data_IF_441948497811
#
_entry.id   IF_441948497811
#
_cell.length_a   1.000
_cell.length_b   1.000
_cell.length_c   1.000
_cell.angle_alpha   90.00
_cell.angle_beta   90.00
_cell.angle_gamma   90.00
#
_symmetry.space_group_name_H-M   'P 1'
#
loop_
_entity.id
_entity.type
_entity.pdbx_description
1 polymer ?
#
# COMPACT_ATOMS: atom_id res chain seq x y z
N UNK A 1 94.23 -1.99 37.94
CA UNK A 1 92.78 -2.32 37.94
C UNK A 1 92.05 -1.71 39.53
N UNK A 2 91.43 -0.79 38.88
CA UNK A 2 90.51 -0.13 40.09
C UNK A 2 89.63 -1.42 40.61
N UNK A 3 89.73 -2.31 41.79
CA UNK A 3 88.39 -3.00 42.73
C UNK A 3 87.11 -1.93 42.35
N UNK A 4 86.04 -2.68 42.07
CA UNK A 4 84.98 -2.35 42.33
C UNK A 4 84.81 -2.41 43.51
N UNK A 5 83.92 -1.30 44.87
CA UNK A 5 83.73 -1.42 45.68
C UNK A 5 82.60 -2.32 45.80
N UNK A 6 82.73 -3.13 46.90
CA UNK A 6 82.14 -4.30 46.84
C UNK A 6 80.91 -3.50 47.73
N UNK A 7 79.36 -3.78 47.38
CA UNK A 7 78.36 -3.31 47.71
C UNK A 7 78.01 -4.16 49.57
N UNK A 8 77.71 -2.79 50.56
CA UNK A 8 77.95 -3.50 52.45
C UNK A 8 76.85 -4.50 52.16
N UNK A 9 76.38 -5.95 52.71
CA UNK A 9 75.52 -6.75 52.92
C UNK A 9 74.31 -5.72 53.44
N UNK A 10 74.71 -5.03 54.49
CA UNK A 10 73.35 -3.92 54.36
C UNK A 10 72.56 -2.96 53.61
N UNK A 11 73.44 -2.76 52.29
CA UNK A 11 72.34 -2.38 51.01
C UNK A 11 72.12 -3.28 50.10
N UNK A 12 72.32 -4.15 49.96
CA UNK A 12 71.97 -5.24 49.18
C UNK A 12 70.53 -5.97 50.38
N UNK A 13 70.26 -6.35 51.25
CA UNK A 13 69.32 -6.07 52.11
C UNK A 13 68.27 -5.23 52.07
N UNK A 14 68.51 -4.32 51.94
CA UNK A 14 67.31 -3.06 51.39
C UNK A 14 66.99 -2.87 49.81
N UNK A 15 67.71 -3.67 49.26
CA UNK A 15 67.18 -3.27 47.89
C UNK A 15 66.58 -4.47 47.67
N UNK A 16 66.43 -6.10 48.09
CA UNK A 16 65.71 -6.96 48.67
C UNK A 16 64.64 -6.21 48.57
N UNK A 17 64.42 -5.87 49.99
CA UNK A 17 63.50 -5.31 50.29
C UNK A 17 62.35 -4.25 49.86
N UNK A 18 62.82 -3.37 49.15
CA UNK A 18 62.14 -2.10 48.21
C UNK A 18 61.65 -3.17 46.99
N UNK A 19 62.75 -4.15 46.59
CA UNK A 19 61.68 -4.69 45.26
C UNK A 19 60.93 -5.92 45.73
N UNK A 20 60.73 -5.92 46.97
CA UNK A 20 59.66 -7.10 47.36
C UNK A 20 58.49 -6.33 47.89
N UNK A 21 58.80 -4.67 48.31
CA UNK A 21 57.81 -4.25 48.62
C UNK A 21 56.90 -3.81 47.22
N UNK A 22 57.63 -2.94 46.31
CA UNK A 22 57.10 -2.85 45.37
C UNK A 22 56.22 -3.42 43.87
N UNK A 23 57.26 -5.43 44.33
CA UNK A 23 56.56 -6.16 43.50
C UNK A 23 54.88 -6.37 43.79
N UNK A 24 54.86 -6.23 45.19
CA UNK A 24 53.57 -6.63 46.38
C UNK A 24 52.89 -5.91 46.02
N UNK A 25 53.01 -4.20 45.55
CA UNK A 25 52.18 -2.95 45.91
C UNK A 25 51.17 -3.15 44.52
N UNK A 26 52.49 -3.49 43.19
CA UNK A 26 52.34 -3.68 41.69
C UNK A 26 51.30 -5.18 41.71
N UNK A 27 51.09 -6.08 42.26
CA UNK A 27 50.45 -7.03 42.71
C UNK A 27 49.17 -6.71 43.13
N UNK A 28 49.30 -5.58 44.11
CA UNK A 28 47.56 -5.33 44.59
C UNK A 28 47.18 -3.82 43.70
N UNK A 29 47.98 -3.28 42.72
CA UNK A 29 47.59 -2.52 42.03
C UNK A 29 46.56 -3.68 40.60
N UNK A 30 47.28 -4.76 40.20
CA UNK A 30 46.84 -5.59 39.27
C UNK A 30 45.56 -6.02 39.80
N UNK A 31 45.17 -6.26 41.13
CA UNK A 31 44.07 -6.45 41.62
C UNK A 31 43.18 -6.15 41.44
N UNK A 32 42.99 -4.66 41.69
CA UNK A 32 42.68 -3.89 41.53
C UNK A 32 41.70 -3.42 40.47
N UNK A 33 42.63 -3.63 39.42
CA UNK A 33 42.44 -3.33 38.03
C UNK A 33 41.24 -4.37 37.39
N UNK A 34 42.20 -5.61 38.18
CA UNK A 34 41.15 -7.25 37.56
C UNK A 34 39.70 -7.01 38.00
N UNK A 35 39.36 -6.68 39.30
CA UNK A 35 38.28 -6.46 40.00
C UNK A 35 37.40 -5.43 39.62
N UNK A 36 37.96 -4.12 39.37
CA UNK A 36 37.20 -2.89 38.05
C UNK A 36 36.77 -3.59 37.07
N UNK A 37 37.74 -4.28 36.54
CA UNK A 37 36.76 -5.26 34.73
C UNK A 37 35.98 -5.66 35.08
N UNK A 38 36.11 -6.70 36.22
CA UNK A 38 35.41 -7.58 36.41
C UNK A 38 33.52 -6.98 36.29
N UNK A 39 33.49 -5.90 37.41
CA UNK A 39 32.57 -5.19 37.85
C UNK A 39 31.66 -4.63 36.86
N UNK A 40 32.73 -4.26 35.72
CA UNK A 40 32.42 -3.04 34.78
C UNK A 40 31.66 -4.38 33.25
N UNK A 41 32.61 -5.53 33.20
CA UNK A 41 32.06 -6.52 32.41
C UNK A 41 30.68 -7.11 33.03
N UNK A 42 30.32 -7.23 34.51
CA UNK A 42 29.10 -7.58 35.13
C UNK A 42 27.73 -6.80 34.74
N UNK A 43 28.32 -5.62 34.96
CA UNK A 43 27.48 -4.48 34.59
C UNK A 43 27.07 -4.20 33.23
N UNK A 44 28.32 -4.57 32.41
CA UNK A 44 27.81 -4.23 30.54
C UNK A 44 26.84 -5.85 30.31
N UNK A 45 26.88 -6.97 31.22
CA UNK A 45 26.14 -7.68 31.17
C UNK A 45 24.63 -7.54 31.37
N UNK A 46 24.59 -7.10 32.21
CA UNK A 46 23.29 -6.71 32.85
C UNK A 46 22.46 -5.77 32.03
N UNK A 47 23.07 -4.92 31.53
CA UNK A 47 22.24 -3.57 30.88
C UNK A 47 21.78 -4.71 29.34
N UNK A 48 23.00 -5.40 28.52
CA UNK A 48 22.84 -6.10 27.89
C UNK A 48 21.50 -7.29 27.81
N UNK A 49 21.46 -7.36 29.08
CA UNK A 49 20.29 -8.44 29.47
C UNK A 49 19.21 -7.54 29.22
N UNK A 50 18.91 -6.71 30.18
CA UNK A 50 17.70 -5.54 30.05
C UNK A 50 17.67 -4.78 28.42
N UNK A 51 18.46 -4.70 28.06
CA UNK A 51 18.16 -4.11 26.55
C UNK A 51 17.47 -5.26 25.81
N UNK A 52 17.83 -6.30 25.32
CA UNK A 52 17.62 -7.24 24.78
C UNK A 52 16.20 -8.10 25.81
N UNK A 53 15.54 -7.66 26.70
CA UNK A 53 14.25 -7.84 27.35
C UNK A 53 13.30 -6.52 27.02
N UNK A 54 13.91 -5.22 26.98
CA UNK A 54 12.95 -4.31 26.36
C UNK A 54 13.07 -4.27 24.68
N UNK A 55 14.18 -4.85 23.83
CA UNK A 55 13.71 -4.95 22.63
C UNK A 55 12.40 -5.95 21.95
N UNK A 56 12.95 -7.53 22.61
CA UNK A 56 12.07 -7.98 22.70
C UNK A 56 10.29 -7.98 23.44
N UNK A 57 10.19 -6.82 24.35
CA UNK A 57 8.81 -6.32 24.48
C UNK A 57 8.60 -5.52 23.34
N UNK A 58 8.98 -5.08 22.68
CA UNK A 58 9.06 -4.09 21.95
C UNK A 58 8.56 -4.55 20.53
N UNK A 59 9.11 -5.67 20.11
CA UNK A 59 9.18 -6.56 18.86
C UNK A 59 7.99 -7.37 19.34
N UNK A 60 7.83 -8.09 20.02
CA UNK A 60 5.94 -8.61 20.42
C UNK A 60 5.25 -7.78 20.21
N UNK A 61 5.19 -6.20 21.31
CA UNK A 61 3.88 -5.50 20.75
C UNK A 61 3.61 -5.24 19.36
N UNK A 62 4.82 -4.90 18.34
CA UNK A 62 4.89 -4.92 17.17
C UNK A 62 4.32 -5.88 16.49
N UNK A 63 4.87 -7.35 16.93
CA UNK A 63 3.99 -8.97 16.59
C UNK A 63 2.38 -8.38 16.77
N UNK A 64 1.86 -8.30 17.65
CA UNK A 64 0.70 -8.45 18.38
C UNK A 64 -0.39 -7.41 17.24
N UNK A 65 0.39 -6.00 17.18
CA UNK A 65 -0.22 -4.70 16.43
C UNK A 65 -0.23 -5.49 14.76
N UNK A 66 0.42 -6.01 14.37
CA UNK A 66 0.72 -6.62 13.07
C UNK A 66 -0.94 -7.37 12.76
N UNK A 67 -0.29 -8.61 13.65
CA UNK A 67 -1.74 -9.73 13.91
C UNK A 67 -2.98 -9.15 13.71
N UNK A 68 -3.27 -8.23 14.73
CA UNK A 68 -4.56 -7.27 15.13
C UNK A 68 -4.91 -6.84 13.93
N UNK A 69 -3.92 -6.19 12.88
CA UNK A 69 -4.14 -5.17 12.00
C UNK A 69 -4.62 -6.70 10.82
N UNK A 70 -4.21 -7.83 10.74
CA UNK A 70 -4.54 -8.60 9.72
C UNK A 70 -5.50 -9.96 9.92
N UNK A 71 -5.99 -9.56 11.67
CA UNK A 71 -7.32 -10.12 11.88
C UNK A 71 -8.29 -8.78 11.35
N UNK A 72 -7.81 -7.38 11.80
CA UNK A 72 -8.94 -6.30 11.21
C UNK A 72 -9.06 -6.55 9.81
N UNK A 73 -7.91 -6.78 8.98
CA UNK A 73 -8.05 -6.89 7.57
C UNK A 73 -9.43 -7.66 6.98
N UNK A 74 -10.07 -6.66 6.38
CA UNK A 74 -11.18 -7.39 5.57
C UNK A 74 -11.12 -8.71 4.85
N UNK A 75 -11.25 -9.80 5.31
CA UNK A 75 -11.25 -11.12 4.63
C UNK A 75 -11.57 -10.99 3.25
N UNK A 76 -10.89 -10.40 2.15
CA UNK A 76 -11.18 -9.88 0.92
C UNK A 76 -12.50 -11.23 0.33
N UNK A 77 -13.60 -10.31 0.33
CA UNK A 77 -14.58 -11.77 -0.60
C UNK A 77 -13.88 -12.36 -1.49
N UNK A 78 -14.39 -13.47 -1.82
CA UNK A 78 -13.65 -14.12 -3.14
C UNK A 78 -14.22 -13.37 -4.62
N UNK A 79 -15.84 -12.98 -3.88
CA UNK A 79 -16.69 -12.19 -5.29
C UNK A 79 -15.59 -11.21 -5.75
N UNK A 80 -15.47 -10.39 -4.83
CA UNK A 80 -14.49 -8.83 -5.44
C UNK A 80 -12.91 -9.38 -5.71
N UNK A 81 -12.40 -10.34 -5.55
CA UNK A 81 -10.99 -10.49 -5.68
C UNK A 81 -11.26 -11.22 -7.53
N UNK A 82 -12.29 -11.97 -7.58
CA UNK A 82 -12.58 -12.14 -9.45
C UNK A 82 -13.05 -11.36 -10.15
N UNK A 83 -13.76 -10.28 -9.40
CA UNK A 83 -13.89 -9.26 -9.95
C UNK A 83 -12.49 -8.07 -10.88
N UNK A 84 -11.64 -7.92 -9.17
CA UNK A 84 -10.58 -7.53 -10.18
C UNK A 84 -9.52 -7.80 -10.91
N UNK A 85 -9.72 -9.10 -10.80
CA UNK A 85 -8.79 -9.91 -11.39
C UNK A 85 -9.77 -9.59 -13.15
N UNK A 86 -10.78 -9.68 -13.29
CA UNK A 86 -11.53 -9.70 -14.72
C UNK A 86 -11.47 -7.72 -15.10
N UNK A 87 -11.20 -7.07 -14.15
CA UNK A 87 -10.61 -5.50 -14.05
C UNK A 87 -9.15 -5.47 -14.54
N UNK A 88 -8.49 -6.11 -13.77
CA UNK A 88 -6.97 -5.82 -14.52
C UNK A 88 -6.49 -6.87 -15.84
N UNK A 89 -7.79 -7.83 -16.39
CA UNK A 89 -7.77 -8.52 -17.86
C UNK A 89 -7.98 -7.12 -18.86
N UNK A 90 -9.04 -6.55 -18.52
CA UNK A 90 -9.91 -5.58 -19.28
C UNK A 90 -8.46 -4.51 -19.18
N UNK A 91 -8.05 -4.09 -17.79
CA UNK A 91 -7.13 -2.54 -18.62
C UNK A 91 -6.01 -3.01 -19.02
N UNK A 92 -5.77 -4.54 -19.28
CA UNK A 92 -4.41 -4.87 -19.77
C UNK A 92 -5.16 -4.60 -21.81
N UNK A 93 -6.23 -5.32 -21.98
CA UNK A 93 -6.99 -5.15 -22.95
C UNK A 93 -6.88 -3.62 -23.67
N UNK A 94 -7.01 -2.80 -22.83
CA UNK A 94 -7.31 -1.34 -23.25
C UNK A 94 -6.06 -0.72 -23.05
N UNK A 95 -4.82 -1.18 -22.35
CA UNK A 95 -3.54 -0.27 -22.73
C UNK A 95 -3.02 0.16 -23.95
N UNK A 96 -2.77 -0.50 -25.09
CA UNK A 96 -3.04 -0.75 -26.39
C UNK A 96 -4.13 0.43 -27.11
N UNK A 97 -4.83 0.43 -26.86
CA UNK A 97 -6.19 1.12 -27.34
C UNK A 97 -6.35 2.94 -27.01
N UNK A 98 -6.21 3.17 -25.38
CA UNK A 98 -6.37 4.12 -24.74
C UNK A 98 -5.72 3.65 -23.60
N UNK A 99 -4.58 4.01 -23.16
CA UNK A 99 -3.91 4.52 -21.74
C UNK A 99 -4.21 4.88 -20.83
N UNK A 100 -5.55 6.35 -21.19
CA UNK A 100 -6.51 6.74 -20.21
C UNK A 100 -7.44 6.25 -19.88
N UNK A 101 -8.44 4.95 -20.63
CA UNK A 101 -8.88 4.59 -20.14
C UNK A 101 -8.65 2.91 -19.25
N UNK A 102 -7.70 2.75 -19.71
CA UNK A 102 -6.96 1.65 -19.07
C UNK A 102 -6.47 2.13 -17.87
N UNK A 103 -6.13 3.29 -17.48
CA UNK A 103 -5.47 4.18 -16.09
C UNK A 103 -7.85 4.03 -15.41
N UNK A 104 -8.20 4.44 -15.75
CA UNK A 104 -9.43 4.74 -14.80
C UNK A 104 -9.71 3.31 -14.77
N UNK A 105 -9.69 2.12 -15.48
CA UNK A 105 -10.05 0.70 -15.40
C UNK A 105 -9.66 0.12 -13.80
N UNK A 106 -8.23 0.51 -14.03
CA UNK A 106 -7.16 0.41 -12.76
C UNK A 106 -7.60 1.23 -11.80
N UNK A 107 -7.86 2.27 -11.81
CA UNK A 107 -8.60 3.03 -10.50
C UNK A 107 -9.71 2.49 -10.05
N UNK A 108 -10.58 1.57 -10.88
CA UNK A 108 -12.12 0.84 -10.31
C UNK A 108 -11.62 -0.20 -9.60
N UNK A 109 -10.82 -0.96 -9.94
CA UNK A 109 -10.05 -1.91 -9.40
C UNK A 109 -9.45 -1.75 -7.64
N UNK A 110 -8.44 -0.30 -7.56
CA UNK A 110 -7.95 0.07 -6.58
C UNK A 110 -9.38 0.31 -5.60
N UNK A 111 -9.99 0.70 -5.95
CA UNK A 111 -11.61 1.03 -4.96
C UNK A 111 -11.92 -0.20 -4.38
N UNK A 112 -12.04 -1.17 -4.98
CA UNK A 112 -12.78 -2.25 -4.46
C UNK A 112 -11.81 -3.05 -3.55
N UNK A 113 -10.53 -3.04 -3.71
CA UNK A 113 -9.93 -3.36 -3.03
C UNK A 113 -9.43 -2.64 -1.62
N UNK A 114 -9.71 -1.37 -1.63
CA UNK A 114 -10.02 -0.48 -0.43
C UNK A 114 -11.71 -0.72 0.07
N UNK A 115 -12.27 -1.46 -0.34
CA UNK A 115 -13.84 -1.96 0.05
C UNK A 115 -14.72 -0.66 -0.23
N UNK A 116 -14.49 0.04 -1.00
CA UNK A 116 -15.07 1.23 -1.89
C UNK A 116 -16.11 0.70 -2.93
N UNK A 117 -17.00 -0.41 -2.96
CA UNK A 117 -17.96 -0.87 -4.06
C UNK A 117 -18.69 0.09 -4.83
N UNK A 118 -19.17 1.25 -3.94
CA UNK A 118 -19.88 2.35 -4.56
C UNK A 118 -19.19 3.47 -5.79
N UNK A 119 -18.35 3.67 -4.96
CA UNK A 119 -16.82 4.60 -5.94
C UNK A 119 -16.49 3.65 -6.71
N UNK A 120 -16.27 2.25 -6.71
CA UNK A 120 -16.26 1.87 -7.76
C UNK A 120 -17.02 1.79 -8.99
N UNK A 121 -18.31 1.35 -8.76
CA UNK A 121 -19.35 1.66 -9.58
C UNK A 121 -19.11 2.75 -9.77
N UNK A 122 -19.68 4.00 -9.46
CA UNK A 122 -19.53 5.25 -9.95
C UNK A 122 -18.41 5.64 -11.53
N UNK A 123 -17.21 5.02 -10.45
CA UNK A 123 -15.87 5.35 -11.78
C UNK A 123 -15.85 4.03 -13.03
N UNK A 124 -16.93 3.22 -12.91
CA UNK A 124 -17.22 2.29 -14.19
C UNK A 124 -18.02 3.06 -14.89
N UNK A 125 -19.02 3.54 -14.32
CA UNK A 125 -20.21 4.20 -15.49
C UNK A 125 -19.11 5.71 -15.52
N UNK A 126 -18.35 6.12 -15.06
CA UNK A 126 -17.55 7.47 -15.87
C UNK A 126 -17.05 6.77 -16.84
N UNK A 127 -16.55 6.13 -16.59
CA UNK A 127 -15.38 5.14 -18.02
C UNK A 127 -16.51 4.74 -18.79
N UNK A 128 -17.67 4.46 -18.85
CA UNK A 128 -18.59 4.22 -19.92
C UNK A 128 -18.65 5.46 -20.83
N UNK A 129 -18.91 6.46 -19.60
CA UNK A 129 -19.95 7.88 -20.57
C UNK A 129 -18.31 8.53 -21.12
N UNK A 130 -16.86 8.21 -20.86
CA UNK A 130 -15.57 9.04 -21.46
C UNK A 130 -15.57 8.15 -22.45
N UNK A 131 -16.02 6.99 -22.73
CA UNK A 131 -15.85 5.67 -23.55
C UNK A 131 -17.18 6.39 -24.92
N UNK A 132 -18.36 6.48 -24.49
CA UNK A 132 -19.65 7.42 -25.27
C UNK A 132 -19.21 8.51 -25.97
N UNK A 133 -18.54 9.51 -25.09
CA UNK A 133 -18.27 10.50 -25.25
C UNK A 133 -16.95 10.29 -26.50
N UNK A 134 -16.07 9.91 -26.71
CA UNK A 134 -15.05 9.07 -27.58
C UNK A 134 -15.95 8.98 -28.66
N UNK A 135 -16.52 8.16 -28.83
CA UNK A 135 -17.47 7.37 -30.30
C UNK A 135 -18.33 8.67 -30.53
N UNK A 136 -18.58 9.89 -30.02
CA UNK A 136 -19.87 10.46 -30.65
C UNK A 136 -18.91 12.51 -30.89
N UNK A 137 -17.53 11.97 -30.45
CA UNK A 137 -16.68 13.66 -30.33
C UNK A 137 -17.34 13.90 -32.07
N UNK A 138 -16.97 12.93 -32.74
CA UNK A 138 -16.99 13.13 -34.13
C UNK A 138 -18.33 13.20 -35.12
N UNK A 139 -19.12 12.30 -34.47
CA UNK A 139 -20.31 12.37 -34.80
C UNK A 139 -20.99 13.59 -35.38
N UNK A 140 -21.23 13.50 -36.81
CA UNK A 140 -21.90 15.11 -36.95
C UNK A 140 -23.42 15.41 -36.46
N UNK A 141 -24.46 14.27 -36.29
CA UNK A 141 -25.29 14.03 -35.89
C UNK A 141 -25.74 14.49 -34.72
N UNK A 142 -25.06 13.92 -33.99
CA UNK A 142 -25.10 14.16 -31.94
C UNK A 142 -24.19 15.70 -32.04
N UNK A 143 -23.26 16.17 -32.30
CA UNK A 143 -23.02 17.53 -32.47
C UNK A 143 -23.86 18.08 -33.16
N UNK A 144 -24.93 18.01 -34.14
CA UNK A 144 -25.58 18.89 -34.49
C UNK A 144 -27.08 19.41 -33.46
N UNK A 145 -27.33 17.99 -32.60
CA UNK A 145 -28.20 18.36 -31.92
C UNK A 145 -27.72 18.43 -30.66
N UNK A 146 -26.97 18.56 -30.45
CA UNK A 146 -25.99 19.32 -29.31
C UNK A 146 -24.92 20.53 -28.78
N UNK A 147 -24.49 20.59 -30.29
CA UNK A 147 -23.97 22.26 -30.16
C UNK A 147 -24.10 23.22 -29.49
N UNK A 148 -25.15 23.61 -28.80
CA UNK A 148 -25.87 24.60 -28.31
C UNK A 148 -26.10 24.09 -26.84
N UNK A 149 -25.23 23.15 -25.78
CA UNK A 149 -25.79 22.64 -24.44
C UNK A 149 -24.30 22.87 -23.91
N UNK A 150 -23.59 23.55 -23.44
CA UNK A 150 -22.39 23.94 -22.61
C UNK A 150 -21.68 22.86 -22.02
N UNK A 151 -22.47 21.79 -21.83
CA UNK A 151 -22.18 20.37 -21.39
C UNK A 151 -22.33 18.98 -21.50
N UNK A 152 -21.74 18.01 -22.78
CA UNK A 152 -22.31 16.79 -22.95
C UNK A 152 -22.58 16.11 -21.91
N UNK A 153 -23.49 15.61 -21.38
CA UNK A 153 -24.15 15.23 -20.55
C UNK A 153 -23.73 13.49 -20.08
N UNK A 154 -24.04 12.46 -19.59
CA UNK A 154 -23.78 11.12 -19.67
C UNK A 154 -25.61 10.63 -20.36
N UNK A 155 -26.48 11.10 -19.89
CA UNK A 155 -27.87 11.05 -20.04
C UNK A 155 -27.80 11.24 -22.21
N UNK A 156 -27.54 12.26 -22.39
CA UNK A 156 -27.79 12.88 -23.45
C UNK A 156 -27.04 11.77 -24.71
N UNK A 157 -25.60 11.13 -24.13
CA UNK A 157 -24.70 10.14 -24.50
C UNK A 157 -25.63 8.57 -24.87
N UNK A 158 -26.63 8.14 -24.19
CA UNK A 158 -26.95 7.15 -23.55
C UNK A 158 -28.33 6.56 -24.38
N UNK A 159 -28.83 8.14 -24.79
CA UNK A 159 -29.91 8.86 -25.88
C UNK A 159 -29.73 8.40 -27.15
N UNK A 160 -28.00 8.60 -27.32
CA UNK A 160 -27.92 9.01 -28.96
C UNK A 160 -27.64 7.60 -29.34
N UNK A 161 -26.88 6.95 -28.20
CA UNK A 161 -26.52 5.52 -28.52
C UNK A 161 -27.73 4.68 -28.84
N UNK A 162 -28.48 4.88 -27.90
CA UNK A 162 -29.78 4.03 -28.10
C UNK A 162 -30.74 4.30 -30.24
N UNK A 163 -30.85 5.63 -30.22
CA UNK A 163 -30.82 6.18 -31.08
C UNK A 163 -30.64 5.81 -32.21
N UNK A 164 -29.11 5.36 -32.55
CA UNK A 164 -28.07 4.99 -32.90
C UNK A 164 -28.19 2.81 -33.30
N UNK A 165 -29.28 2.65 -32.59
CA UNK A 165 -29.52 0.93 -31.83
C UNK A 165 -28.28 0.46 -31.13
N UNK A 166 -27.03 1.25 -30.35
CA UNK A 166 -25.90 0.64 -29.82
C UNK A 166 -26.20 -0.59 -28.59
N UNK A 167 -26.94 -0.34 -28.28
CA UNK A 167 -27.64 -0.92 -26.72
C UNK A 167 -28.99 -1.70 -26.90
N UNK A 168 -28.95 -2.83 -26.24
CA UNK A 168 -30.44 -3.51 -26.10
C UNK A 168 -31.35 -2.25 -25.08
N UNK A 169 -32.77 -2.48 -25.38
CA UNK A 169 -33.55 -2.05 -24.04
C UNK A 169 -32.71 -2.48 -22.84
N UNK A 170 -32.58 -3.72 -22.66
CA UNK A 170 -32.05 -4.24 -21.07
C UNK A 170 -30.76 -3.20 -20.72
N UNK A 171 -29.53 -3.32 -21.49
CA UNK A 171 -28.17 -2.75 -21.24
C UNK A 171 -28.81 -1.01 -21.39
N UNK A 172 -29.90 -0.86 -22.15
CA UNK A 172 -30.36 1.00 -22.13
C UNK A 172 -30.81 1.40 -20.10
N UNK A 173 -31.53 0.35 -20.12
CA UNK A 173 -32.17 0.31 -18.41
C UNK A 173 -30.95 0.41 -17.72
N UNK A 174 -30.08 -0.58 -18.10
CA UNK A 174 -28.91 -0.53 -16.81
C UNK A 174 -28.01 0.85 -17.22
N UNK A 175 -27.81 1.42 -18.01
CA UNK A 175 -27.55 2.26 -18.22
C UNK A 175 -27.79 4.16 -17.57
N UNK A 176 -29.38 3.92 -17.68
CA UNK A 176 -30.24 4.72 -16.85
C UNK A 176 -29.53 4.59 -15.47
N UNK A 177 -29.62 3.50 -14.80
CA UNK A 177 -29.18 3.44 -13.40
C UNK A 177 -27.77 3.94 -12.94
N UNK A 178 -26.75 3.12 -13.43
CA UNK A 178 -25.47 3.92 -13.03
C UNK A 178 -25.61 5.36 -13.42
N UNK A 179 -26.21 5.76 -14.27
CA UNK A 179 -26.06 7.19 -13.87
C UNK A 179 -26.41 7.82 -13.07
N UNK A 180 -27.60 7.35 -12.32
CA UNK A 180 -28.36 7.22 -10.87
C UNK A 180 -27.21 7.46 -9.81
N UNK A 181 -26.38 6.22 -10.09
CA UNK A 181 -25.42 5.63 -8.80
C UNK A 181 -24.06 6.80 -9.10
N UNK A 182 -23.84 7.21 -10.01
CA UNK A 182 -22.53 8.03 -10.57
C UNK A 182 -23.09 9.58 -10.00
N UNK A 183 -24.22 9.68 -10.12
CA UNK A 183 -24.88 11.50 -9.77
C UNK A 183 -25.34 11.00 -8.22
N UNK A 184 -26.02 10.20 -7.76
CA UNK A 184 -25.62 10.29 -6.29
C UNK A 184 -24.48 10.32 -5.81
N UNK A 185 -23.65 9.51 -6.05
CA UNK A 185 -22.19 9.54 -5.70
C UNK A 185 -20.94 10.62 -6.10
N UNK A 186 -22.02 11.45 -6.68
CA UNK A 186 -21.26 13.13 -7.10
C UNK A 186 -21.64 14.19 -6.06
N UNK A 187 -23.01 13.89 -5.37
CA UNK A 187 -23.71 14.71 -4.58
C UNK A 187 -23.86 14.32 -2.64
N UNK A 188 -23.94 13.20 -2.95
CA UNK A 188 -24.00 12.03 -1.66
C UNK A 188 -22.93 11.59 -1.15
N UNK A 189 -22.57 11.89 0.20
CA UNK A 189 -21.09 11.51 1.30
C UNK A 189 -21.17 9.78 1.67
N UNK A 190 -22.58 9.74 1.66
CA UNK A 190 -23.17 8.16 2.15
C UNK A 190 -24.36 7.32 1.13
N UNK A 191 -23.88 7.48 0.25
CA UNK A 191 -24.94 6.37 -0.76
C UNK A 191 -24.61 4.86 -0.19
N UNK A 192 -25.46 4.18 -0.09
CA UNK A 192 -25.80 2.32 0.39
C UNK A 192 -26.40 2.12 -0.47
N UNK A 193 -25.89 1.11 -1.38
CA UNK A 193 -26.38 0.06 -1.89
C UNK A 193 -26.39 -1.25 -1.61
N UNK A 194 -27.29 -2.31 -1.80
CA UNK A 194 -26.89 -3.55 -1.40
C UNK A 194 -25.71 -4.02 -1.73
N UNK A 195 -24.97 -4.80 -1.32
CA UNK A 195 -23.57 -5.49 -1.55
C UNK A 195 -23.72 -6.51 -3.26
N UNK A 196 -25.22 -7.22 -3.15
CA UNK A 196 -25.41 -8.28 -4.43
C UNK A 196 -25.59 -7.23 -5.34
N UNK A 197 -26.62 -6.18 -5.26
CA UNK A 197 -26.36 -5.52 -6.17
C UNK A 197 -25.22 -4.43 -6.61
N UNK A 198 -24.54 -4.16 -5.99
CA UNK A 198 -22.87 -3.60 -6.43
C UNK A 198 -22.24 -4.77 -7.42
N UNK A 199 -22.45 -6.00 -6.75
CA UNK A 199 -21.24 -6.91 -7.39
C UNK A 199 -22.31 -6.83 -9.23
N UNK A 200 -23.88 -7.26 -8.95
CA UNK A 200 -24.09 -7.24 -10.60
C UNK A 200 -24.29 -6.09 -11.36
N UNK A 201 -23.98 -4.72 -10.65
CA UNK A 201 -23.51 -3.99 -11.51
C UNK A 201 -22.03 -3.63 -11.64
N UNK A 202 -20.87 -4.35 -10.99
CA UNK A 202 -19.73 -4.24 -11.51
C UNK A 202 -19.39 -5.49 -12.60
N UNK A 203 -20.04 -6.59 -12.75
CA UNK A 203 -19.76 -7.47 -13.75
C UNK A 203 -21.10 -7.39 -15.18
N UNK A 204 -21.89 -6.49 -14.98
CA UNK A 204 -22.35 -6.26 -16.01
C UNK A 204 -21.82 -5.12 -16.62
N UNK A 205 -21.05 -3.77 -15.79
CA UNK A 205 -20.20 -3.06 -16.57
C UNK A 205 -19.15 -3.96 -17.28
N UNK A 206 -18.58 -4.57 -17.01
CA UNK A 206 -17.34 -5.04 -16.97
C UNK A 206 -18.05 -5.89 -18.51
N UNK A 207 -18.68 -6.41 -18.79
CA UNK A 207 -19.25 -6.95 -20.11
C UNK A 207 -19.73 -6.02 -20.85
N UNK A 208 -20.48 -5.01 -20.59
CA UNK A 208 -20.54 -3.76 -21.11
C UNK A 208 -19.52 -3.41 -21.84
N UNK A 209 -18.40 -2.64 -20.73
CA UNK A 209 -17.23 -2.51 -21.51
C UNK A 209 -16.52 -3.16 -22.98
N UNK A 210 -16.18 -4.46 -22.14
CA UNK A 210 -15.92 -5.33 -23.12
C UNK A 210 -16.29 -4.97 -24.48
N UNK A 211 -17.96 -5.36 -24.53
CA UNK A 211 -18.60 -5.37 -25.48
C UNK A 211 -18.53 -3.86 -26.66
N UNK A 212 -17.80 -2.92 -26.20
CA UNK A 212 -17.40 -1.71 -26.62
C UNK A 212 -16.10 -1.70 -27.12
N UNK A 213 -15.43 -2.59 -26.68
CA UNK A 213 -14.02 -2.89 -27.54
C UNK A 213 -13.55 -2.93 -29.44
N UNK A 214 -14.45 -3.56 -29.62
CA UNK A 214 -14.18 -3.62 -30.94
C UNK A 214 -14.25 -2.78 -31.72
N UNK A 215 -14.98 -1.19 -31.62
CA UNK A 215 -15.45 -0.22 -32.07
C UNK A 215 -14.65 0.73 -31.58
N UNK A 216 -13.16 0.48 -31.18
CA UNK A 216 -11.76 1.52 -31.52
C UNK A 216 -11.26 1.05 -32.19
N UNK A 217 -11.11 -0.12 -32.37
CA UNK A 217 -10.75 -0.55 -34.09
C UNK A 217 -10.62 0.00 -34.90
N UNK A 218 -11.83 0.65 -34.90
CA UNK A 218 -12.71 1.09 -36.14
C UNK A 218 -12.42 2.34 -36.55
N UNK A 219 -11.71 2.83 -35.93
CA UNK A 219 -11.49 4.63 -35.58
C UNK A 219 -9.87 4.84 -35.92
#
# INVERSE_FOLDING_TARGET
MKSKPLLRPQTLTLIIILVLVFYFWSQQQEIKRLRQTTIQQNQAYSDLQFMVSQTSRAINRQTELVQELMRKAPQTDPSIVLIVEKLDELAALFTPISLKVAMEIDSAGRLLRADQPVQAVATMAKILENILKTWFEKDEEFQKRHQKKSTINFGNLISHAVDKGLFTPQQTAFLKELKGIRNESAHELDVRKPKGYLLSCQEECIDLIKCMIPRFSLT
#
